data_IF_185617649842
#
_entry.id   IF_185617649842
#
_cell.length_a   1.000
_cell.length_b   1.000
_cell.length_c   1.000
_cell.angle_alpha   90.00
_cell.angle_beta   90.00
_cell.angle_gamma   90.00
#
_symmetry.space_group_name_H-M   'P 1'
#
loop_
_entity.id
_entity.type
_entity.pdbx_description
1 polymer ?
#
# COMPACT_ATOMS: atom_id res chain seq x y z
N UNK A 1 -26.99 -3.08 -13.99
CA UNK A 1 -26.38 -3.07 -15.24
C UNK A 1 -25.43 -4.22 -16.19
N UNK A 2 -25.19 -4.28 -17.10
CA UNK A 2 -24.63 -5.72 -17.58
C UNK A 2 -23.10 -5.70 -16.91
N UNK A 3 -22.53 -6.67 -16.90
CA UNK A 3 -20.98 -7.26 -16.58
C UNK A 3 -19.79 -6.31 -17.94
N UNK A 4 -20.55 -6.38 -18.74
CA UNK A 4 -19.71 -5.62 -19.77
C UNK A 4 -19.33 -4.45 -19.49
N UNK A 5 -20.37 -3.35 -18.79
CA UNK A 5 -20.10 -2.09 -18.06
C UNK A 5 -19.70 -2.11 -16.89
N UNK A 6 -19.43 -3.17 -16.19
CA UNK A 6 -18.57 -3.17 -14.74
C UNK A 6 -17.36 -3.31 -15.46
N UNK A 7 -17.29 -4.03 -16.03
CA UNK A 7 -15.24 -4.24 -16.59
C UNK A 7 -14.64 -2.90 -16.84
N UNK A 8 -15.25 -2.12 -17.50
CA UNK A 8 -14.71 -0.96 -17.69
C UNK A 8 -14.65 0.09 -16.74
N UNK A 9 -15.24 -0.10 -15.47
CA UNK A 9 -14.90 0.80 -14.29
C UNK A 9 -13.83 0.07 -13.00
N UNK A 10 -13.98 -1.42 -13.27
CA UNK A 10 -12.91 -1.96 -12.43
C UNK A 10 -11.50 -1.91 -12.56
N UNK A 11 -10.33 -1.79 -11.54
CA UNK A 11 -9.24 -1.77 -12.17
C UNK A 11 -8.77 -2.94 -11.01
N UNK A 12 -8.02 -3.81 -11.80
CA UNK A 12 -7.08 -5.07 -11.35
C UNK A 12 -6.15 -4.60 -10.54
N UNK A 13 -5.44 -4.75 -9.11
CA UNK A 13 -4.49 -4.73 -8.62
C UNK A 13 -4.00 -5.83 -8.31
N UNK A 14 -2.61 -6.19 -8.41
CA UNK A 14 -1.88 -7.08 -7.27
C UNK A 14 -0.91 -7.01 -6.56
N UNK A 15 -0.69 -7.85 -5.46
CA UNK A 15 0.36 -7.47 -4.66
C UNK A 15 1.82 -8.36 -5.02
N UNK A 16 2.71 -7.51 -5.25
CA UNK A 16 4.22 -7.77 -5.59
C UNK A 16 4.22 -9.10 -4.40
N UNK A 17 4.88 -10.51 -4.65
CA UNK A 17 5.74 -11.43 -3.83
C UNK A 17 6.94 -10.66 -3.34
N UNK A 18 7.21 -9.36 -2.90
CA UNK A 18 8.73 -9.44 -2.95
C UNK A 18 9.23 -9.96 -1.32
N UNK A 19 8.17 -11.00 -0.68
CA UNK A 19 8.58 -11.23 0.48
C UNK A 19 8.35 -12.50 0.44
N UNK A 20 9.08 -13.49 0.75
CA UNK A 20 9.20 -14.91 0.32
C UNK A 20 7.92 -15.58 1.51
N UNK A 21 7.60 -16.46 1.09
CA UNK A 21 6.32 -17.29 1.68
C UNK A 21 4.61 -16.98 1.04
N UNK A 22 4.67 -15.40 0.04
CA UNK A 22 4.29 -14.87 -0.56
C UNK A 22 3.04 -14.27 0.71
N UNK A 23 1.82 -14.34 0.10
CA UNK A 23 0.56 -13.96 0.88
C UNK A 23 -0.52 -14.93 1.80
N UNK A 24 0.07 -15.97 1.87
CA UNK A 24 -0.69 -16.87 2.63
C UNK A 24 0.23 -17.47 3.63
N UNK A 25 -0.32 -17.42 5.19
CA UNK A 25 0.47 -17.95 6.11
C UNK A 25 0.38 -19.06 5.95
N UNK A 26 0.35 -20.08 5.01
CA UNK A 26 0.52 -21.40 5.16
C UNK A 26 1.72 -22.34 4.36
N UNK A 27 2.04 -23.22 5.13
CA UNK A 27 3.00 -24.04 4.41
C UNK A 27 2.91 -25.20 2.95
N UNK A 28 1.55 -24.51 2.67
CA UNK A 28 1.70 -25.07 1.22
C UNK A 28 2.45 -25.24 0.21
N UNK A 29 2.53 -25.70 -0.56
CA UNK A 29 3.49 -25.41 -2.02
C UNK A 29 3.98 -23.93 -2.26
N UNK A 30 4.39 -23.37 -2.18
CA UNK A 30 4.52 -21.74 -2.53
C UNK A 30 4.73 -21.90 -4.36
N UNK A 31 4.26 -21.05 -5.14
CA UNK A 31 4.30 -21.23 -6.27
C UNK A 31 5.17 -19.49 -6.72
N UNK A 32 5.19 -18.76 -5.99
CA UNK A 32 5.84 -17.50 -6.10
C UNK A 32 7.06 -17.40 -5.45
N UNK A 33 7.91 -16.46 -6.03
CA UNK A 33 9.09 -16.21 -4.92
C UNK A 33 9.75 -14.62 -5.09
N UNK A 34 10.39 -14.30 -4.26
CA UNK A 34 10.84 -12.89 -3.66
C UNK A 34 11.76 -12.35 -4.53
N UNK A 35 12.28 -13.74 -5.00
CA UNK A 35 13.39 -12.78 -6.39
C UNK A 35 13.19 -11.74 -7.34
N UNK A 36 13.87 -11.03 -7.86
CA UNK A 36 13.62 -10.09 -8.34
C UNK A 36 12.87 -10.55 -10.40
N UNK A 37 14.13 -11.75 -10.84
CA UNK A 37 13.34 -12.35 -11.84
C UNK A 37 12.24 -12.49 -11.81
N UNK A 38 11.59 -13.35 -10.94
CA UNK A 38 10.07 -13.93 -10.90
C UNK A 38 9.20 -12.61 -10.53
N UNK A 39 9.57 -11.85 -10.09
CA UNK A 39 8.50 -10.59 -10.11
C UNK A 39 8.43 -9.84 -11.16
N UNK A 40 9.97 -9.59 -11.84
CA UNK A 40 9.76 -9.09 -13.34
C UNK A 40 9.05 -9.95 -14.44
N UNK A 41 9.25 -11.12 -14.25
CA UNK A 41 8.20 -11.50 -14.74
C UNK A 41 7.00 -11.99 -14.76
N UNK A 42 6.57 -11.75 -13.56
CA UNK A 42 5.13 -11.72 -13.08
C UNK A 42 4.69 -9.86 -13.63
N UNK A 43 5.08 -9.10 -13.33
CA UNK A 43 5.19 -7.85 -13.56
C UNK A 43 4.40 -7.48 -14.93
N UNK A 44 5.91 -8.08 -16.03
CA UNK A 44 5.26 -8.15 -17.52
C UNK A 44 4.31 -9.12 -17.67
N UNK A 45 3.63 -9.67 -17.04
CA UNK A 45 3.03 -10.82 -17.32
C UNK A 45 1.33 -10.07 -16.97
N UNK A 46 1.04 -9.64 -16.01
CA UNK A 46 0.20 -8.71 -15.15
C UNK A 46 -0.40 -7.69 -15.87
N UNK A 47 0.65 -6.88 -16.31
CA UNK A 47 0.42 -5.97 -17.01
C UNK A 47 -0.47 -6.01 -18.49
N UNK A 48 0.39 -7.39 -19.05
CA UNK A 48 -0.34 -7.69 -20.84
C UNK A 48 -1.62 -8.54 -20.25
N UNK A 49 -2.19 -8.49 -19.08
CA UNK A 49 -3.56 -9.85 -19.01
C UNK A 49 -4.16 -8.48 -18.05
N UNK A 50 -4.34 -6.77 -18.15
CA UNK A 50 -4.90 -6.54 -17.60
C UNK A 50 -4.80 -5.83 -16.23
N UNK A 51 -3.90 -5.78 -15.93
CA UNK A 51 -3.72 -5.60 -14.28
C UNK A 51 -3.20 -3.57 -14.59
N UNK A 52 -3.48 -3.02 -13.53
CA UNK A 52 -3.22 -1.73 -13.69
C UNK A 52 -2.37 -1.74 -12.85
N UNK A 53 -2.09 -1.83 -11.54
CA UNK A 53 -1.61 -1.95 -10.32
C UNK A 53 -1.04 -2.95 -9.84
N UNK A 54 0.20 -2.39 -9.40
CA UNK A 54 1.04 -3.53 -8.58
C UNK A 54 1.48 -3.08 -7.36
N UNK A 55 1.50 -3.84 -6.29
CA UNK A 55 1.45 -3.49 -4.48
C UNK A 55 3.06 -3.86 -4.35
N UNK A 56 4.44 -3.23 -4.15
CA UNK A 56 5.21 -3.86 -3.44
C UNK A 56 4.64 -3.87 -2.08
N UNK A 57 5.05 -4.79 -1.02
CA UNK A 57 5.16 -4.85 0.80
C UNK A 57 5.74 -3.76 0.96
N UNK A 58 5.93 -2.97 2.12
CA UNK A 58 6.93 -2.96 2.91
C UNK A 58 7.07 -3.62 3.80
N UNK A 59 8.21 -3.78 4.56
CA UNK A 59 8.53 -4.52 5.97
C UNK A 59 10.29 -4.76 6.03
N UNK A 60 10.71 -3.90 6.63
CA UNK A 60 12.43 -4.51 7.02
C UNK A 60 13.18 -5.26 7.85
N UNK A 61 12.26 -6.30 8.77
CA UNK A 61 12.36 -7.38 9.33
C UNK A 61 11.74 -8.22 8.92
N UNK A 62 12.98 -9.53 9.17
CA UNK A 62 12.83 -10.98 8.88
C UNK A 62 11.43 -11.53 10.04
N UNK A 63 10.29 -12.19 9.22
CA UNK A 63 9.77 -12.82 10.58
C UNK A 63 9.35 -14.27 10.07
N UNK A 64 8.64 -15.35 11.30
CA UNK A 64 8.31 -16.60 10.70
C UNK A 64 7.35 -16.23 9.33
N UNK A 65 7.42 -17.14 8.62
CA UNK A 65 6.89 -17.27 7.23
C UNK A 65 7.09 -16.11 5.89
N UNK A 66 7.96 -15.33 6.79
CA UNK A 66 8.79 -13.84 5.63
C UNK A 66 10.25 -13.85 5.80
N UNK A 67 11.16 -14.96 5.52
CA UNK A 67 12.53 -14.41 6.17
C UNK A 67 13.12 -13.47 5.26
N UNK A 68 12.55 -13.86 3.62
CA UNK A 68 13.80 -12.93 2.57
C UNK A 68 12.54 -11.95 2.21
N UNK A 69 12.99 -10.36 2.22
CA UNK A 69 12.09 -9.53 2.04
C UNK A 69 13.23 -8.53 1.31
N UNK A 70 12.54 -7.90 0.09
CA UNK A 70 13.17 -6.54 -0.56
C UNK A 70 12.52 -5.39 -0.28
N UNK A 71 13.58 -3.90 0.08
CA UNK A 71 13.35 -2.77 0.13
C UNK A 71 12.06 -1.96 -0.69
N UNK A 72 10.74 -2.49 -0.55
CA UNK A 72 9.62 -1.41 -1.29
C UNK A 72 9.83 -0.64 -2.12
N UNK A 73 10.67 0.09 -2.09
CA UNK A 73 11.13 1.92 -3.21
C UNK A 73 11.72 1.64 -4.49
N UNK A 74 12.71 0.80 -4.00
CA UNK A 74 13.61 0.55 -4.49
C UNK A 74 13.56 -0.70 -5.17
N UNK A 75 12.58 -1.62 -5.06
CA UNK A 75 11.85 -3.10 -5.52
C UNK A 75 10.79 -2.25 -6.53
N UNK A 76 10.03 -1.26 -5.70
CA UNK A 76 8.98 -0.73 -7.43
C UNK A 76 9.35 -0.27 -8.36
N UNK A 77 10.98 0.66 -8.21
CA UNK A 77 12.01 1.07 -8.92
C UNK A 77 11.99 0.05 -10.28
N UNK A 78 12.39 -1.08 -9.77
CA UNK A 78 13.10 -2.07 -10.39
C UNK A 78 11.98 -2.54 -11.67
N UNK A 79 10.71 -2.72 -10.67
CA UNK A 79 9.60 -3.25 -11.35
C UNK A 79 9.09 -1.99 -12.50
N UNK A 80 8.84 -0.97 -12.19
CA UNK A 80 8.75 0.47 -13.07
C UNK A 80 9.30 0.01 -14.23
N UNK A 81 10.70 0.16 -14.21
CA UNK A 81 11.77 0.01 -15.44
C UNK A 81 11.74 -0.85 -16.20
N UNK A 82 10.87 -1.91 -15.73
CA UNK A 82 10.94 -3.65 -16.46
C UNK A 82 9.66 -3.85 -16.72
N UNK A 83 8.59 -2.56 -16.53
CA UNK A 83 7.46 -2.56 -17.28
C UNK A 83 7.37 -1.45 -17.98
N UNK A 84 5.77 -1.20 -19.20
CA UNK A 84 5.65 -0.42 -19.88
C UNK A 84 4.63 0.78 -19.47
N UNK A 85 3.52 -0.28 -19.37
CA UNK A 85 2.40 0.49 -18.53
C UNK A 85 2.01 -0.17 -17.37
N UNK A 86 2.77 -0.70 -16.27
CA UNK A 86 2.24 -0.83 -15.08
C UNK A 86 2.34 0.34 -14.09
N UNK A 87 0.90 0.44 -12.88
CA UNK A 87 1.62 1.27 -11.99
C UNK A 87 2.12 0.41 -11.45
N UNK A 88 2.90 1.22 -10.30
CA UNK A 88 3.75 0.53 -8.97
C UNK A 88 3.40 1.23 -7.89
N UNK A 89 2.57 0.95 -7.23
CA UNK A 89 2.73 1.43 -5.55
C UNK A 89 3.52 0.61 -4.44
N UNK A 90 4.75 1.42 -3.89
CA UNK A 90 5.72 1.39 -3.17
C UNK A 90 5.14 1.85 -1.81
N UNK A 91 4.87 0.94 -0.53
CA UNK A 91 4.21 0.83 0.30
C UNK A 91 5.72 1.19 1.11
N UNK A 92 5.15 2.28 2.26
CA UNK A 92 6.14 3.00 3.33
C UNK A 92 5.91 3.32 4.60
N UNK A 93 6.67 3.08 5.65
CA UNK A 93 6.08 3.25 6.94
C UNK A 93 6.78 5.33 7.57
N UNK A 94 5.23 5.96 7.38
CA UNK A 94 5.52 7.43 8.69
C UNK A 94 6.37 7.16 9.66
N UNK A 95 7.69 7.78 9.79
CA UNK A 95 8.44 7.89 10.69
C UNK A 95 9.70 6.86 10.23
N UNK A 96 9.75 6.04 9.64
CA UNK A 96 10.90 5.48 9.10
C UNK A 96 11.68 6.12 7.56
N UNK A 97 10.64 6.88 7.05
CA UNK A 97 10.92 7.72 5.85
C UNK A 97 10.79 9.34 6.29
N UNK A 98 11.83 9.49 6.19
CA UNK A 98 11.59 11.21 5.78
C UNK A 98 10.86 11.86 4.43
N UNK A 99 9.97 12.77 4.99
CA UNK A 99 9.08 12.46 3.30
C UNK A 99 9.80 13.06 2.29
N UNK A 100 10.09 14.30 2.26
CA UNK A 100 11.41 15.34 1.18
C UNK A 100 12.02 14.10 0.62
N UNK A 101 12.50 13.17 1.72
CA UNK A 101 13.25 12.41 0.76
C UNK A 101 12.97 11.65 0.05
N UNK A 102 11.60 10.65 0.49
CA UNK A 102 10.42 10.18 -0.20
C UNK A 102 10.31 10.97 -1.47
N UNK A 103 10.08 11.85 -1.54
CA UNK A 103 9.39 13.14 -2.60
C UNK A 103 10.14 12.85 -3.46
N UNK A 104 11.96 12.75 -2.95
CA UNK A 104 12.55 13.27 -4.16
C UNK A 104 12.77 12.00 -4.94
N UNK A 105 13.00 10.98 -4.47
CA UNK A 105 12.96 9.65 -4.86
C UNK A 105 11.45 9.37 -5.71
N UNK A 106 10.60 9.67 -5.62
CA UNK A 106 9.07 9.42 -6.05
C UNK A 106 9.16 10.42 -7.19
N UNK A 107 9.82 11.78 -7.06
CA UNK A 107 9.60 12.17 -8.24
C UNK A 107 10.69 11.97 -9.37
N UNK A 108 12.10 11.04 -9.13
CA UNK A 108 12.66 10.33 -9.95
C UNK A 108 12.22 8.92 -10.36
N UNK A 109 11.27 8.24 -9.58
CA UNK A 109 10.75 7.50 -10.45
C UNK A 109 9.90 7.71 -11.00
N UNK A 110 9.17 8.99 -11.00
CA UNK A 110 7.86 9.30 -11.69
C UNK A 110 8.48 9.52 -13.56
N UNK A 111 9.95 10.43 -13.07
CA UNK A 111 10.45 10.52 -14.13
C UNK A 111 10.85 8.92 -14.87
N UNK A 112 11.54 8.16 -14.34
CA UNK A 112 11.84 7.11 -15.28
C UNK A 112 10.90 6.17 -15.51
N UNK A 113 9.18 6.25 -14.85
CA UNK A 113 8.44 5.79 -15.22
C UNK A 113 7.09 6.14 -16.27
N UNK A 114 7.56 7.57 -16.65
CA UNK A 114 6.61 8.46 -17.59
C UNK A 114 5.24 8.31 -16.32
N UNK A 115 5.41 8.79 -15.49
CA UNK A 115 4.08 9.12 -14.37
C UNK A 115 3.40 7.74 -13.94
N UNK A 116 3.83 6.52 -13.67
CA UNK A 116 3.26 5.23 -13.17
C UNK A 116 3.66 4.95 -11.83
N UNK A 117 4.75 5.84 -11.02
CA UNK A 117 4.96 5.56 -9.53
C UNK A 117 3.59 6.18 -8.45
N UNK A 118 3.64 5.36 -7.71
CA UNK A 118 2.11 5.32 -6.75
C UNK A 118 2.98 4.88 -4.97
N UNK A 119 2.34 6.33 -4.01
CA UNK A 119 2.65 5.37 -2.74
C UNK A 119 1.96 5.29 -2.22
N UNK A 120 1.56 3.92 -1.10
CA UNK A 120 1.31 3.50 -0.58
C UNK A 120 1.54 3.66 1.37
N UNK A 121 0.52 4.63 2.32
CA UNK A 121 1.04 5.24 3.23
C UNK A 121 0.48 4.69 4.45
N UNK A 122 0.97 3.40 4.72
CA UNK A 122 1.19 2.18 5.96
C UNK A 122 1.52 3.19 7.02
N UNK A 123 0.69 3.01 8.20
CA UNK A 123 0.87 3.89 9.46
C UNK A 123 1.31 3.18 10.53
N UNK A 124 1.96 1.97 10.00
CA UNK A 124 2.67 1.16 11.15
C UNK A 124 1.51 -0.01 12.33
N UNK A 125 2.27 -1.36 11.65
CA UNK A 125 1.29 -2.15 12.22
C UNK A 125 2.21 -3.27 13.27
N UNK A 126 3.39 -3.09 12.99
CA UNK A 126 4.26 -3.98 13.44
C UNK A 126 5.38 -3.37 14.00
N UNK A 127 5.24 -3.63 15.58
CA UNK A 127 5.80 -2.59 16.18
C UNK A 127 7.65 -2.90 16.41
N UNK A 128 7.63 -3.94 16.48
CA UNK A 128 9.15 -4.36 16.86
C UNK A 128 9.86 -4.07 15.53
N UNK A 129 9.36 -3.69 14.08
CA UNK A 129 10.36 -3.52 13.51
C UNK A 129 10.63 -1.76 13.54
N UNK A 130 9.74 -0.60 14.62
CA UNK A 130 10.00 0.54 14.52
C UNK A 130 11.19 0.78 15.63
N UNK A 131 10.37 -0.21 16.86
CA UNK A 131 11.91 -0.34 18.22
C UNK A 131 13.21 -1.05 17.47
N UNK A 132 13.25 -1.93 16.68
CA UNK A 132 14.38 -2.56 16.70
C UNK A 132 15.25 -1.52 15.64
N UNK A 133 14.60 -0.13 14.97
CA UNK A 133 14.88 0.45 14.12
C UNK A 133 15.80 2.02 14.57
N UNK A 134 15.07 1.89 16.31
CA UNK A 134 15.67 2.72 16.95
C UNK A 134 14.09 4.18 17.01
N UNK A 135 13.47 3.56 16.26
CA UNK A 135 12.09 4.85 16.23
C UNK A 135 11.28 4.37 17.11
N UNK A 136 10.59 5.38 17.75
CA UNK A 136 9.36 5.29 18.77
C UNK A 136 8.39 5.05 17.93
N UNK A 137 7.43 3.72 18.70
CA UNK A 137 6.39 3.30 18.78
C UNK A 137 5.34 4.47 19.18
N UNK A 138 4.38 4.79 18.12
CA UNK A 138 3.49 6.02 18.79
C UNK A 138 2.34 5.13 18.81
N UNK A 139 1.24 5.80 19.50
CA UNK A 139 -0.10 5.56 19.76
C UNK A 139 -1.02 5.46 18.57
N UNK A 140 -2.14 4.68 18.72
CA UNK A 140 -3.11 4.63 17.55
C UNK A 140 -2.97 5.63 16.60
N UNK A 141 -4.22 6.81 17.39
CA UNK A 141 -4.32 7.80 16.73
C UNK A 141 -3.12 9.15 16.32
N UNK A 142 -1.97 8.90 17.46
CA UNK A 142 -1.07 9.19 16.64
C UNK A 142 -0.21 9.25 15.04
N UNK A 143 -0.25 7.47 15.37
CA UNK A 143 0.57 7.46 13.90
C UNK A 143 -0.60 7.65 12.90
N UNK A 144 -1.83 7.68 12.74
CA UNK A 144 -2.52 8.85 11.94
C UNK A 144 -2.01 9.81 11.74
N UNK A 145 -2.12 11.12 13.04
CA UNK A 145 -1.72 12.04 12.74
C UNK A 145 -0.45 12.20 12.23
N UNK A 146 0.65 11.45 12.50
CA UNK A 146 1.84 11.69 11.75
C UNK A 146 1.48 11.24 10.30
N UNK A 147 0.77 10.29 9.79
CA UNK A 147 0.65 9.80 8.74
C UNK A 147 -0.23 11.06 7.99
N UNK A 148 -1.09 11.89 8.85
CA UNK A 148 -1.73 13.02 8.28
C UNK A 148 -0.45 13.61 7.56
N UNK A 149 0.47 14.53 8.55
CA UNK A 149 1.49 15.31 8.18
C UNK A 149 2.56 14.80 7.08
N UNK A 150 2.75 13.37 7.12
CA UNK A 150 3.00 12.81 5.72
C UNK A 150 2.79 13.23 4.80
N UNK A 151 1.91 12.50 4.10
CA UNK A 151 0.47 13.02 3.26
C UNK A 151 1.03 14.49 2.76
N UNK A 152 0.59 15.20 3.50
CA UNK A 152 0.49 16.44 3.43
C UNK A 152 2.25 17.24 2.72
N UNK A 153 2.84 16.77 3.38
CA UNK A 153 4.45 17.21 3.57
C UNK A 153 4.40 17.10 1.96
N UNK A 154 4.71 15.08 1.45
CA UNK A 154 4.70 14.97 0.05
C UNK A 154 3.98 15.63 -0.73
N UNK A 155 2.78 15.62 -0.76
CA UNK A 155 1.78 17.04 -1.84
C UNK A 155 2.29 17.79 -1.85
N UNK A 156 2.46 18.85 -0.67
CA UNK A 156 3.25 20.55 -0.82
C UNK A 156 4.53 20.05 -1.52
N UNK A 157 5.33 19.44 -1.69
CA UNK A 157 6.90 19.28 -2.11
C UNK A 157 6.70 18.83 -3.73
N UNK A 158 5.55 18.07 -3.74
CA UNK A 158 5.32 18.01 -5.34
C UNK A 158 4.73 19.15 -6.29
N UNK A 159 3.96 19.92 -5.02
CA UNK A 159 2.79 21.19 -5.95
C UNK A 159 3.04 22.08 -6.00
N UNK A 160 4.22 22.81 -4.83
CA UNK A 160 4.13 23.90 -4.20
C UNK A 160 5.67 24.13 -4.59
N UNK A 161 6.31 25.46 -4.91
CA UNK A 161 8.22 25.90 -4.63
C UNK A 161 8.03 26.51 -3.21
N UNK A 162 9.08 26.46 -1.92
CA UNK A 162 9.72 27.10 -1.47
C UNK A 162 8.95 26.68 -0.22
N UNK A 163 8.64 25.19 0.06
CA UNK A 163 7.53 24.86 0.56
C UNK A 163 8.43 25.08 2.27
N UNK A 164 7.60 25.42 3.01
CA UNK A 164 7.86 25.24 4.85
C UNK A 164 6.00 24.13 5.27
N UNK A 165 7.01 23.56 6.12
CA UNK A 165 5.73 22.87 7.03
C UNK A 165 6.37 23.04 8.06
N UNK A 166 5.19 23.19 8.99
CA UNK A 166 5.18 22.84 10.93
C UNK A 166 4.35 22.24 11.42
N UNK A 167 4.54 20.70 11.12
CA UNK A 167 3.80 20.09 12.31
C UNK A 167 4.88 19.64 13.68
N UNK A 168 3.91 18.91 14.08
CA UNK A 168 4.31 17.91 15.42
C UNK A 168 5.04 17.27 14.97
N UNK A 169 5.43 16.36 13.90
CA UNK A 169 5.93 15.37 13.05
C UNK A 169 6.88 15.89 12.67
N UNK A 170 6.82 16.68 11.17
CA UNK A 170 7.46 17.20 10.55
C UNK A 170 7.98 18.40 10.42
N UNK A 171 8.91 18.70 10.04
CA UNK A 171 9.76 20.33 9.83
C UNK A 171 10.41 20.16 8.81
N UNK A 172 9.53 21.25 7.20
CA UNK A 172 10.43 21.35 6.19
C UNK A 172 10.80 23.17 6.10
N UNK A 173 11.82 23.38 5.43
CA UNK A 173 12.30 25.23 5.55
C UNK A 173 12.38 25.38 4.78
N UNK A 174 12.17 25.80 3.63
CA UNK A 174 12.50 26.54 2.55
C UNK A 174 13.08 25.70 1.27
N UNK A 175 11.94 24.68 1.20
CA UNK A 175 12.21 24.11 0.27
C UNK A 175 11.71 23.53 -1.11
N UNK A 176 12.76 23.96 -1.86
CA UNK A 176 12.48 23.58 -3.35
C UNK A 176 12.63 22.11 -3.78
N UNK A 177 12.01 21.26 -4.34
CA UNK A 177 11.80 20.56 -4.99
C UNK A 177 12.15 20.26 -6.48
N UNK A 178 13.60 20.29 -7.42
CA UNK A 178 13.68 19.78 -8.61
C UNK A 178 13.55 19.05 -9.32
N UNK A 179 13.77 18.52 -10.36
CA UNK A 179 12.71 18.53 -11.42
C UNK A 179 11.10 18.20 -10.08
N UNK A 180 9.82 18.84 -10.12
CA UNK A 180 8.74 18.01 -9.94
C UNK A 180 8.59 16.68 -10.47
N UNK A 181 7.35 15.65 -10.03
CA UNK A 181 6.96 14.78 -10.83
C UNK A 181 6.08 15.24 -11.86
N UNK A 182 5.92 14.25 -12.60
CA UNK A 182 5.33 14.66 -13.48
C UNK A 182 4.03 15.31 -13.98
N UNK A 183 3.54 16.52 -13.66
CA UNK A 183 2.34 16.95 -13.40
C UNK A 183 1.35 17.13 -14.42
N UNK A 184 0.30 16.59 -14.62
CA UNK A 184 -1.21 17.02 -15.43
C UNK A 184 -2.22 17.66 -15.07
N UNK A 185 -3.08 17.99 -15.07
CA UNK A 185 -4.23 18.63 -14.36
C UNK A 185 -4.86 17.63 -14.03
N UNK A 186 -4.78 16.51 -14.53
CA UNK A 186 -5.65 15.41 -14.35
C UNK A 186 -5.16 14.35 -12.83
N UNK A 187 -3.73 14.61 -12.89
CA UNK A 187 -2.66 13.86 -12.00
C UNK A 187 -1.59 14.93 -11.34
N UNK A 188 -1.91 16.15 -10.78
CA UNK A 188 -0.98 16.90 -9.87
C UNK A 188 0.23 16.25 -9.25
N UNK A 189 0.35 14.82 -8.82
CA UNK A 189 1.19 14.49 -8.22
C UNK A 189 1.28 13.06 -8.27
N UNK A 190 1.86 12.33 -7.64
CA UNK A 190 2.11 10.57 -7.83
C UNK A 190 0.87 10.20 -6.62
N UNK A 191 -0.05 8.81 -7.31
CA UNK A 191 -1.08 8.68 -6.73
C UNK A 191 -1.09 8.39 -4.89
N UNK A 192 -1.47 8.86 -3.98
CA UNK A 192 -1.46 8.28 -2.77
C UNK A 192 -2.75 7.52 -2.22
N UNK A 193 -2.25 6.24 -1.63
CA UNK A 193 -2.74 5.47 -1.19
C UNK A 193 -2.87 5.80 0.62
N UNK A 194 -4.06 5.06 1.12
CA UNK A 194 -3.85 4.36 2.78
C UNK A 194 -4.74 3.75 2.85
N UNK A 195 -4.78 2.81 3.84
CA UNK A 195 -5.76 2.08 4.28
C UNK A 195 -6.11 1.49 5.54
N UNK A 196 -6.47 0.67 6.54
CA UNK A 196 -6.77 0.47 7.45
C UNK A 196 -8.06 0.56 8.14
N UNK A 197 -8.67 0.22 8.79
CA UNK A 197 -9.84 -0.65 9.53
C UNK A 197 -10.36 0.74 10.92
N UNK A 198 -9.76 1.93 11.26
CA UNK A 198 -10.53 2.53 11.87
C UNK A 198 -10.95 3.64 11.94
N UNK A 199 -11.99 4.50 12.62
CA UNK A 199 -12.19 5.85 12.48
C UNK A 199 -11.19 6.64 12.05
N UNK A 200 -9.75 6.46 12.43
CA UNK A 200 -8.92 7.39 12.53
C UNK A 200 -8.24 7.54 11.02
N UNK A 201 -8.46 5.67 10.67
CA UNK A 201 -7.87 5.77 9.25
C UNK A 201 -8.78 6.21 8.44
N UNK A 202 -10.16 6.22 8.04
CA UNK A 202 -11.15 6.34 7.57
C UNK A 202 -10.97 8.46 7.49
N UNK A 203 -10.79 8.67 8.34
CA UNK A 203 -10.94 10.15 8.73
C UNK A 203 -9.39 10.48 7.82
N UNK A 204 -9.00 10.18 8.26
CA UNK A 204 -7.17 10.68 7.29
C UNK A 204 -7.39 10.02 5.98
N UNK A 205 -7.59 9.40 5.68
CA UNK A 205 -7.85 8.75 4.22
C UNK A 205 -8.60 9.79 3.32
N UNK A 206 -9.85 10.05 3.73
CA UNK A 206 -11.19 10.77 3.03
C UNK A 206 -10.04 12.20 2.87
N UNK A 207 -9.53 12.70 3.83
CA UNK A 207 -8.85 13.98 3.80
C UNK A 207 -7.85 14.00 3.05
N UNK A 208 -6.73 13.01 2.90
CA UNK A 208 -5.65 13.05 2.55
C UNK A 208 -4.97 12.48 1.58
N UNK A 209 -6.01 11.04 1.16
CA UNK A 209 -5.59 10.26 -0.02
C UNK A 209 -6.13 9.97 -1.13
N UNK A 210 -5.62 9.89 -2.46
CA UNK A 210 -6.43 9.70 -3.50
C UNK A 210 -7.35 8.35 -3.59
N UNK A 211 -6.29 7.50 -2.75
CA UNK A 211 -7.02 6.06 -2.79
C UNK A 211 -7.38 5.57 -1.51
N UNK A 212 -8.09 4.94 -1.20
CA UNK A 212 -8.80 4.24 0.42
C UNK A 212 -8.51 2.74 0.21
N UNK A 213 -7.64 2.04 0.74
CA UNK A 213 -7.34 0.31 0.01
C UNK A 213 -8.16 0.12 1.42
N UNK A 214 -9.09 -0.65 1.34
CA UNK A 214 -9.44 -1.75 2.57
C UNK A 214 -8.91 -2.88 2.74
N UNK A 215 -8.71 -3.63 3.57
CA UNK A 215 -8.16 -5.10 3.62
C UNK A 215 -9.45 -6.17 3.48
N UNK A 216 -10.62 -5.77 3.48
CA UNK A 216 -11.52 -6.88 3.06
C UNK A 216 -12.62 -7.00 4.54
N UNK A 217 -13.90 -7.01 4.21
CA UNK A 217 -14.46 -7.37 5.40
C UNK A 217 -15.78 -8.13 4.65
N UNK A 218 -17.00 -8.52 5.61
CA UNK A 218 -18.10 -8.53 4.95
C UNK A 218 -18.86 -7.82 3.58
N UNK A 219 -19.93 -7.45 2.82
CA UNK A 219 -20.38 -6.99 2.35
C UNK A 219 -20.40 -5.15 2.70
N UNK A 220 -21.31 -5.25 3.84
CA UNK A 220 -22.00 -4.47 5.17
C UNK A 220 -21.03 -3.78 5.63
N UNK A 221 -19.74 -4.36 6.38
CA UNK A 221 -18.26 -3.72 6.38
C UNK A 221 -17.65 -2.99 5.24
N UNK A 222 -17.65 -3.54 3.85
CA UNK A 222 -16.92 -2.93 3.33
C UNK A 222 -17.55 -1.20 2.68
N UNK A 223 -19.56 -1.56 2.85
CA UNK A 223 -20.05 -0.26 2.72
C UNK A 223 -20.15 0.66 3.43
N UNK A 224 -20.14 0.40 4.94
CA UNK A 224 -19.80 1.32 5.62
C UNK A 224 -18.58 2.07 5.53
N UNK A 225 -17.49 1.52 5.57
CA UNK A 225 -16.37 2.20 5.11
C UNK A 225 -16.37 2.94 3.50
N UNK A 226 -16.81 2.73 2.83
CA UNK A 226 -16.91 3.49 1.06
C UNK A 226 -17.61 4.38 1.93
N UNK A 227 -19.00 4.35 2.14
CA UNK A 227 -19.66 5.74 2.79
C UNK A 227 -19.06 6.74 3.66
N UNK A 228 -18.48 6.12 4.90
CA UNK A 228 -18.04 6.95 5.58
C UNK A 228 -16.23 7.46 5.01
N UNK A 229 -15.75 7.20 4.17
CA UNK A 229 -14.50 7.86 3.69
C UNK A 229 -14.83 8.67 2.84
N UNK A 230 -16.04 8.10 2.32
CA UNK A 230 -16.50 9.35 0.90
C UNK A 230 -17.35 10.52 1.71
N UNK A 231 -17.87 10.38 2.61
CA UNK A 231 -18.31 11.47 3.74
C UNK A 231 -17.58 12.12 4.19
N UNK A 232 -16.45 11.92 4.62
CA UNK A 232 -15.31 12.79 4.91
C UNK A 232 -14.52 13.37 3.40
N UNK A 233 -14.12 13.04 2.40
CA UNK A 233 -13.82 13.74 1.62
C UNK A 233 -14.59 14.56 1.15
N UNK A 234 -16.08 14.48 0.96
CA UNK A 234 -16.64 15.13 0.23
C UNK A 234 -17.09 16.27 1.04
N UNK A 235 -16.99 16.27 2.47
CA UNK A 235 -16.62 17.81 3.86
C UNK A 235 -15.33 18.04 3.20
N UNK A 236 -14.25 17.56 2.68
CA UNK A 236 -13.11 18.41 2.83
C UNK A 236 -12.96 19.17 1.20
N UNK A 237 -14.49 19.11 -0.19
CA UNK A 237 -14.01 19.24 -1.34
C UNK A 237 -13.29 18.28 -1.82
N UNK A 238 -13.18 16.78 -1.73
CA UNK A 238 -12.46 16.13 -2.43
C UNK A 238 -13.37 14.72 -3.03
N UNK A 239 -12.87 14.20 -4.02
CA UNK A 239 -13.35 12.62 -4.11
C UNK A 239 -11.56 11.49 -3.73
N UNK A 240 -12.41 10.58 -3.27
CA UNK A 240 -11.41 9.51 -3.01
C UNK A 240 -12.10 8.35 -3.55
N UNK A 241 -11.02 7.84 -4.55
CA UNK A 241 -11.16 6.39 -5.11
C UNK A 241 -10.84 4.98 -3.99
N UNK A 242 -11.87 3.95 -4.15
CA UNK A 242 -11.65 2.60 -3.20
C UNK A 242 -11.03 1.88 -4.26
N UNK A 243 -10.22 1.00 -3.21
CA UNK A 243 -9.73 -0.39 -3.25
C UNK A 243 -10.28 -1.36 -2.67
N UNK A 244 -10.37 -2.61 -3.15
CA UNK A 244 -10.51 -3.78 -2.47
C UNK A 244 -9.72 -4.79 -2.13
N UNK A 245 -9.09 -5.06 -1.20
CA UNK A 245 -8.04 -6.62 -0.78
C UNK A 245 -8.72 -7.58 -0.87
N UNK A 246 -8.46 -8.43 -2.04
CA UNK A 246 -9.26 -9.74 -1.80
C UNK A 246 -8.44 -11.19 -2.44
N UNK A 247 -8.69 -12.36 -1.59
CA UNK A 247 -7.82 -13.24 -2.00
C UNK A 247 -8.59 -14.32 -2.88
N UNK A 248 -8.05 -14.82 -3.90
CA UNK A 248 -8.76 -15.21 -5.19
C UNK A 248 -8.25 -17.02 -4.80
N UNK A 249 -9.44 -18.11 -4.98
CA UNK A 249 -8.60 -19.70 -5.25
C UNK A 249 -9.44 -19.63 -6.61
N UNK A 250 -9.03 -19.35 -7.81
CA UNK A 250 -9.95 -19.49 -8.85
C UNK A 250 -9.44 -20.95 -9.56
N UNK A 251 -10.41 -21.91 -9.21
CA UNK A 251 -10.03 -23.44 -10.12
C UNK A 251 -11.27 -23.75 -11.12
N UNK A 252 -11.39 -24.94 -12.24
CA UNK A 252 -12.28 -24.87 -13.04
C UNK A 252 -13.19 -25.51 -12.57
N UNK A 253 -13.78 -26.06 -11.26
CA UNK A 253 -14.53 -26.22 -10.47
C UNK A 253 -14.86 -25.40 -9.06
N UNK A 254 -15.82 -25.29 -8.20
CA UNK A 254 -16.35 -24.40 -6.98
C UNK A 254 -15.07 -25.62 -6.16
N UNK A 255 -15.76 -26.96 -6.30
CA UNK A 255 -15.12 -28.06 -5.34
C UNK A 255 -13.90 -28.29 -5.57
N UNK A 256 -12.87 -27.71 -6.42
CA UNK A 256 -11.44 -27.93 -5.91
C UNK A 256 -10.90 -26.91 -5.80
N UNK A 257 -11.88 -25.24 -5.60
CA UNK A 257 -11.39 -24.05 -5.53
C UNK A 257 -11.72 -24.16 -3.61
N UNK A 258 -12.85 -25.19 -3.34
CA UNK A 258 -12.90 -25.84 -1.81
C UNK A 258 -11.87 -26.18 -1.17
N UNK A 259 -11.46 -27.51 -2.36
CA UNK A 259 -10.49 -28.62 -1.51
C UNK A 259 -9.12 -27.66 -1.63
N UNK A 260 -8.85 -26.94 -2.45
CA UNK A 260 -7.58 -26.09 -1.79
C UNK A 260 -7.98 -25.09 -0.92
N UNK A 261 -8.45 -24.51 -0.78
CA UNK A 261 -8.98 -24.01 0.67
C UNK A 261 -9.03 -24.61 2.01
N UNK A 262 -9.52 -25.66 1.71
CA UNK A 262 -9.34 -26.76 2.81
C UNK A 262 -8.13 -27.12 2.96
N UNK A 263 -6.83 -27.35 1.90
CA UNK A 263 -5.64 -27.47 2.00
C UNK A 263 -5.20 -26.55 2.81
N UNK A 264 -4.70 -25.37 2.05
CA UNK A 264 -4.52 -23.69 2.51
C UNK A 264 -4.82 -24.13 4.83
N UNK A 265 -5.91 -24.70 4.96
CA UNK A 265 -6.06 -24.04 6.24
C UNK A 265 -5.25 -24.98 6.92
N UNK A 266 -5.34 -26.95 6.10
CA UNK A 266 -5.12 -27.95 6.80
C UNK A 266 -3.69 -27.91 7.08
N UNK A 267 -2.56 -27.00 6.49
CA UNK A 267 -1.45 -26.77 6.29
C UNK A 267 -0.67 -25.06 6.81
N UNK A 268 -1.88 -24.47 7.31
CA UNK A 268 -1.76 -23.07 8.21
C UNK A 268 -0.46 -23.33 8.84
N UNK A 269 0.72 -22.51 8.52
CA UNK A 269 1.42 -22.51 9.58
C UNK A 269 1.17 -21.55 10.81
N UNK A 270 1.28 -22.83 11.85
CA UNK A 270 0.21 -22.04 13.19
C UNK A 270 0.87 -20.55 13.56
N UNK A 271 2.22 -21.10 13.98
CA UNK A 271 3.08 -19.98 14.77
C UNK A 271 3.53 -18.49 14.06
N UNK A 272 3.38 -18.55 12.91
CA UNK A 272 3.09 -18.01 12.07
C UNK A 272 2.03 -16.87 12.10
N UNK A 273 0.85 -17.89 11.74
CA UNK A 273 -0.22 -17.17 12.17
C UNK A 273 -0.91 -16.31 13.29
N UNK A 274 0.00 -16.89 14.62
CA UNK A 274 -0.45 -16.59 15.89
C UNK A 274 0.84 -15.47 16.25
N UNK A 275 2.10 -15.04 15.59
CA UNK A 275 2.55 -13.97 15.44
C UNK A 275 1.45 -12.66 14.37
N UNK A 276 1.44 -12.75 13.64
CA UNK A 276 0.81 -12.41 13.22
C UNK A 276 -0.43 -11.46 13.58
N UNK A 277 -1.37 -12.94 14.15
CA UNK A 277 -2.52 -12.18 15.22
C UNK A 277 -2.30 -11.40 16.25
N UNK A 278 -0.93 -11.37 17.12
CA UNK A 278 -0.72 -10.90 17.90
C UNK A 278 -0.22 -9.60 17.85
N UNK A 279 0.69 -9.55 16.62
CA UNK A 279 0.84 -7.82 16.05
C UNK A 279 -0.05 -6.93 15.88
N UNK A 280 -1.37 -7.39 15.01
CA UNK A 280 -1.71 -7.00 14.71
C UNK A 280 -3.08 -6.32 16.10
N UNK A 281 -3.26 -7.10 17.06
CA UNK A 281 -3.59 -7.16 18.11
C UNK A 281 -3.08 -6.28 18.52
N UNK A 282 -1.95 -6.25 18.69
CA UNK A 282 -1.17 -5.01 19.71
C UNK A 282 -1.26 -3.71 18.73
N UNK A 283 -1.34 -3.97 18.06
CA UNK A 283 -0.83 -2.21 16.90
C UNK A 283 -2.70 -1.97 17.31
N UNK A 284 -4.03 -2.10 17.20
CA UNK A 284 -4.93 -1.96 17.52
C UNK A 284 -5.17 -1.74 18.66
N UNK A 285 -4.41 -2.08 19.58
CA UNK A 285 -4.96 -2.07 20.79
C UNK A 285 -3.51 -0.81 21.64
N UNK A 286 -2.66 -0.29 21.34
CA UNK A 286 -1.82 1.00 21.48
C UNK A 286 -2.84 2.05 21.69
N UNK A 287 -3.31 2.87 22.76
CA UNK A 287 -3.90 3.53 23.04
C UNK A 287 -3.67 5.09 23.16
#
# INVERSE_FOLDING_TARGET
MSTERIADEIKFAYWVPNVSGGLVTSDIEQRTSWDYEYNKKLAQTAENNGFEYALSQVRYEASYGAEFQHESTSFSLALLLATEKLKVIAAVHPGLWQPAVLAKLGATADHLSNGRFAVNVVSGWFKDEFTHLGEPWLEHDERYRRSAEFLQVLRKIWTEDDVDFRGDFYRIHDFTLKPKPLNTPERPNPELFQGGNSAAARENAGRYSDWYFSNGKDYDGVTEQLVDVRRVARENDREVKFGLNGFIIARDTEAEAKDTLREIIAKANRPAVEGFKNAVQQAGAST
#
